data_IF_564356638625
#
_entry.id   IF_564356638625
#
_cell.length_a   1.000
_cell.length_b   1.000
_cell.length_c   1.000
_cell.angle_alpha   90.00
_cell.angle_beta   90.00
_cell.angle_gamma   90.00
#
_symmetry.space_group_name_H-M   'P 1'
#
loop_
_entity.id
_entity.type
_entity.pdbx_description
1 polymer ?
#
# COMPACT_ATOMS: atom_id res chain seq x y z
N UNK A 1 7.76 11.74 -14.22
CA UNK A 1 7.33 12.27 -13.00
C UNK A 1 8.65 12.62 -12.06
N UNK A 2 8.58 13.67 -11.13
CA UNK A 2 9.53 13.99 -10.20
C UNK A 2 9.02 13.44 -8.87
N UNK A 3 10.05 13.08 -8.39
CA UNK A 3 9.74 12.79 -6.49
C UNK A 3 9.94 13.89 -5.87
N UNK A 4 9.44 14.64 -4.59
CA UNK A 4 9.24 15.67 -3.78
C UNK A 4 9.32 14.76 -2.61
N UNK A 5 10.03 15.07 -1.93
CA UNK A 5 11.15 14.66 -0.81
C UNK A 5 10.43 13.54 -0.02
N UNK A 6 11.17 12.33 -0.82
CA UNK A 6 10.70 10.77 -0.87
C UNK A 6 10.49 10.01 0.67
N UNK A 7 11.55 10.54 1.57
CA UNK A 7 12.72 10.34 2.50
C UNK A 7 11.14 9.40 3.74
N UNK A 8 10.46 10.04 4.33
CA UNK A 8 8.99 9.50 5.47
C UNK A 8 8.34 8.61 4.36
N UNK A 9 7.90 8.27 2.80
CA UNK A 9 7.25 7.21 2.28
C UNK A 9 8.35 6.38 1.89
N UNK A 10 9.51 6.17 1.83
CA UNK A 10 10.71 5.26 1.61
C UNK A 10 10.93 4.15 3.05
N UNK A 11 10.51 4.92 4.45
CA UNK A 11 10.99 4.66 5.40
C UNK A 11 10.16 3.79 5.48
N UNK A 12 8.47 4.17 5.44
CA UNK A 12 7.15 3.22 5.33
C UNK A 12 7.78 1.91 4.86
N UNK A 13 7.50 2.32 3.87
CA UNK A 13 7.31 1.55 2.03
C UNK A 13 8.19 0.24 2.78
N UNK A 14 10.02 0.74 3.12
CA UNK A 14 10.65 -0.52 4.02
C UNK A 14 10.35 -1.14 4.98
N UNK A 15 9.71 -0.33 6.26
CA UNK A 15 9.20 -0.62 7.57
C UNK A 15 7.90 -1.63 6.62
N UNK A 16 7.36 -1.73 5.98
CA UNK A 16 5.77 -2.32 5.22
C UNK A 16 6.42 -4.05 4.74
N UNK A 17 8.14 -3.69 4.20
CA UNK A 17 8.45 -4.41 3.56
C UNK A 17 9.25 -5.68 4.00
N UNK A 18 9.51 -4.83 5.38
CA UNK A 18 10.00 -5.70 6.68
C UNK A 18 8.78 -6.78 6.85
N UNK A 19 7.88 -5.86 7.38
CA UNK A 19 6.35 -6.34 8.32
C UNK A 19 5.99 -7.36 7.39
N UNK A 20 5.87 -7.28 5.79
CA UNK A 20 5.74 -8.57 5.11
C UNK A 20 6.40 -9.73 5.27
N UNK A 21 7.47 -9.77 5.06
CA UNK A 21 8.70 -10.74 5.28
C UNK A 21 8.47 -11.76 6.57
N UNK A 22 8.39 -10.85 8.11
CA UNK A 22 7.60 -11.59 9.26
C UNK A 22 6.47 -12.32 9.05
N UNK A 23 5.90 -11.48 8.33
CA UNK A 23 3.89 -11.96 8.34
C UNK A 23 4.40 -13.04 7.35
N UNK A 24 5.28 -13.30 6.50
CA UNK A 24 5.47 -14.32 5.34
C UNK A 24 6.29 -15.34 6.25
N UNK A 25 7.12 -15.32 7.07
CA UNK A 25 7.77 -16.06 7.50
C UNK A 25 7.12 -16.89 8.90
N UNK A 26 5.86 -16.00 9.68
CA UNK A 26 4.79 -16.35 9.96
C UNK A 26 4.15 -17.70 9.95
N UNK A 27 3.50 -17.09 8.44
CA UNK A 27 2.79 -18.15 7.75
C UNK A 27 3.50 -19.61 7.56
N UNK A 28 4.83 -19.17 7.02
CA UNK A 28 5.54 -20.58 6.41
C UNK A 28 5.21 -21.43 7.70
N UNK A 29 5.93 -20.64 8.80
CA UNK A 29 5.88 -21.68 10.61
C UNK A 29 4.68 -22.05 10.79
N UNK A 30 3.64 -21.68 10.31
CA UNK A 30 2.20 -22.02 11.09
C UNK A 30 1.95 -23.36 9.37
N UNK A 31 2.49 -22.93 8.44
CA UNK A 31 2.07 -23.70 7.85
C UNK A 31 3.04 -25.19 8.11
N UNK A 32 3.99 -24.62 8.37
CA UNK A 32 5.02 -26.30 8.83
C UNK A 32 3.91 -27.68 9.78
N UNK A 33 3.76 -26.03 11.25
CA UNK A 33 3.56 -26.50 11.79
C UNK A 33 1.70 -27.45 12.00
N UNK A 34 0.91 -26.97 10.73
CA UNK A 34 -0.52 -27.43 10.48
C UNK A 34 0.06 -28.75 9.35
N UNK A 35 0.99 -28.92 8.71
CA UNK A 35 1.52 -29.88 7.78
C UNK A 35 1.79 -31.09 8.47
N UNK A 36 2.02 -30.97 9.90
CA UNK A 36 2.70 -31.89 10.96
C UNK A 36 1.38 -32.60 12.14
N UNK A 37 0.00 -31.65 12.14
CA UNK A 37 -1.03 -31.95 12.68
C UNK A 37 -2.13 -32.34 12.03
N UNK A 38 -2.27 -31.79 10.73
CA UNK A 38 -3.69 -32.05 9.55
C UNK A 38 -2.98 -31.60 8.28
N UNK A 39 -2.24 -32.51 7.93
CA UNK A 39 -1.54 -32.32 6.25
C UNK A 39 -3.24 -32.44 5.42
N UNK A 40 -4.10 -32.64 5.70
CA UNK A 40 -5.44 -32.77 4.48
C UNK A 40 -5.92 -31.41 4.36
N UNK A 41 -6.14 -30.60 5.55
CA UNK A 41 -6.39 -29.50 5.68
C UNK A 41 -5.70 -28.33 4.93
N UNK A 42 -4.94 -28.64 4.65
CA UNK A 42 -3.68 -27.23 3.83
C UNK A 42 -3.73 -27.00 2.71
N UNK A 43 -4.27 -28.21 1.90
CA UNK A 43 -4.84 -28.10 0.56
C UNK A 43 -6.47 -26.99 0.94
N UNK A 44 -6.85 -27.12 1.62
CA UNK A 44 -8.29 -26.50 1.46
C UNK A 44 -8.14 -25.43 2.03
N UNK A 45 -7.25 -24.82 2.65
CA UNK A 45 -7.02 -23.41 3.44
C UNK A 45 -6.10 -22.63 2.46
N UNK A 46 -6.75 -21.17 2.01
CA UNK A 46 -5.99 -19.95 1.48
C UNK A 46 -5.98 -18.87 2.65
N UNK A 47 -4.94 -19.01 3.61
CA UNK A 47 -4.84 -18.04 4.76
C UNK A 47 -3.91 -16.88 4.28
N UNK A 48 -3.12 -16.72 3.44
CA UNK A 48 -2.10 -15.74 2.85
C UNK A 48 -2.36 -14.39 2.11
N UNK A 49 -3.95 -14.39 2.29
CA UNK A 49 -4.59 -12.63 1.59
C UNK A 49 -4.53 -11.86 2.09
N UNK A 50 -4.97 -11.74 3.09
CA UNK A 50 -4.96 -10.21 3.78
C UNK A 50 -3.71 -9.21 4.15
N UNK A 51 -2.61 -9.64 4.63
CA UNK A 51 -1.74 -9.51 5.32
C UNK A 51 -0.74 -8.81 3.73
N UNK A 52 -0.43 -10.01 3.09
CA UNK A 52 -0.14 -9.61 1.62
C UNK A 52 -0.80 -8.24 0.80
N UNK A 53 -2.03 -8.47 0.96
CA UNK A 53 -2.72 -6.95 0.04
C UNK A 53 -2.53 -6.20 1.00
N UNK A 54 -2.28 -5.77 2.26
CA UNK A 54 -2.39 -4.80 3.12
C UNK A 54 -0.95 -3.80 2.54
N UNK A 55 0.02 -4.59 2.49
CA UNK A 55 1.10 -4.04 2.25
C UNK A 55 1.63 -3.61 0.80
N UNK A 56 0.55 -4.02 -0.23
CA UNK A 56 0.33 -3.71 -1.23
C UNK A 56 -0.15 -2.16 -1.13
N UNK A 57 -1.55 -2.14 -0.82
CA UNK A 57 -2.43 -0.99 -0.62
C UNK A 57 -1.56 0.29 0.35
N UNK A 58 -0.87 -0.03 0.85
CA UNK A 58 0.39 1.03 1.89
C UNK A 58 1.56 1.74 0.88
N UNK A 59 1.85 0.40 0.48
CA UNK A 59 3.07 0.67 -1.14
C UNK A 59 2.40 1.81 -2.02
N UNK A 60 1.44 1.35 -2.52
CA UNK A 60 0.44 2.38 -3.76
C UNK A 60 0.15 4.20 -3.23
N UNK A 61 -0.27 3.83 -2.12
CA UNK A 61 -0.46 5.24 -1.15
C UNK A 61 0.92 6.18 -1.32
N UNK A 62 1.67 5.27 -0.64
CA UNK A 62 3.26 5.67 -0.43
C UNK A 62 3.68 6.25 -1.91
N UNK A 63 3.43 5.61 -3.17
CA UNK A 63 3.93 6.06 -4.35
C UNK A 63 3.42 6.87 -4.70
N UNK A 64 1.98 7.15 -4.33
CA UNK A 64 1.35 8.64 -5.05
C UNK A 64 1.66 9.37 -4.27
N UNK A 65 1.85 9.48 -2.69
CA UNK A 65 2.68 10.41 -2.19
C UNK A 65 3.68 10.86 -2.79
N UNK A 66 4.59 10.14 -3.22
CA UNK A 66 6.14 10.52 -3.51
C UNK A 66 5.90 11.28 -4.81
N UNK A 67 5.32 11.19 -5.49
CA UNK A 67 5.11 11.13 -6.89
C UNK A 67 4.08 12.67 -7.11
N UNK A 68 3.07 13.33 -5.60
CA UNK A 68 2.63 15.05 -5.44
C UNK A 68 3.95 15.55 -5.27
N UNK A 69 3.74 16.93 -5.79
CA UNK A 69 3.62 18.21 -5.07
C UNK A 69 3.64 18.68 -3.54
N UNK A 70 4.49 19.21 -3.18
CA UNK A 70 4.35 18.94 -1.31
C UNK A 70 3.32 20.61 -1.63
N UNK A 71 2.03 19.89 -1.13
CA UNK A 71 0.69 20.63 -0.18
C UNK A 71 0.25 19.94 1.08
N UNK A 72 -0.65 21.06 1.73
CA UNK A 72 -1.37 20.07 2.67
C UNK A 72 -1.48 18.61 2.63
N UNK A 73 -2.27 18.87 1.44
CA UNK A 73 -3.04 17.59 1.26
C UNK A 73 -2.15 16.67 1.23
N UNK A 74 -0.59 16.71 0.95
CA UNK A 74 -0.08 15.75 0.95
C UNK A 74 0.64 15.29 2.65
N UNK A 75 0.22 16.33 3.51
CA UNK A 75 0.75 16.25 4.76
C UNK A 75 -0.34 15.41 5.32
N UNK A 76 -1.50 15.51 5.37
CA UNK A 76 -2.75 14.62 5.62
C UNK A 76 -2.47 12.96 5.10
N UNK A 77 -2.43 12.97 3.91
CA UNK A 77 -1.96 11.41 3.43
C UNK A 77 -0.56 11.19 4.25
N UNK A 78 0.51 11.51 4.51
CA UNK A 78 1.48 10.68 5.24
C UNK A 78 1.22 10.50 6.79
N UNK A 79 0.13 11.54 7.78
CA UNK A 79 -0.53 11.01 8.57
C UNK A 79 -1.01 9.80 8.65
N UNK A 80 -2.34 9.97 7.79
CA UNK A 80 -3.12 8.56 7.65
C UNK A 80 -2.54 7.44 7.10
N UNK A 81 -0.93 7.56 6.36
CA UNK A 81 -0.24 6.78 5.99
C UNK A 81 0.54 5.78 7.49
N UNK A 82 0.84 6.32 8.46
CA UNK A 82 1.47 6.18 9.44
C UNK A 82 0.31 5.94 10.64
N UNK A 83 -0.90 6.21 10.61
CA UNK A 83 -2.04 5.46 11.46
C UNK A 83 -2.39 4.26 10.60
N UNK A 84 -2.63 4.14 9.22
CA UNK A 84 -2.41 2.85 8.92
C UNK A 84 -1.69 2.01 9.11
N UNK A 85 -0.58 1.83 9.17
CA UNK A 85 1.05 1.50 9.82
C UNK A 85 0.64 1.15 11.06
N UNK A 86 0.66 2.10 11.78
CA UNK A 86 0.66 1.76 13.16
C UNK A 86 -0.87 1.03 13.71
N UNK A 87 -2.02 1.72 13.13
CA UNK A 87 -3.24 0.83 13.47
C UNK A 87 -3.26 -0.90 13.10
N UNK A 88 -2.82 -0.90 12.06
CA UNK A 88 -2.30 -2.23 11.54
C UNK A 88 -1.06 -3.09 12.34
N UNK A 89 -0.14 -2.78 12.94
CA UNK A 89 0.56 -3.28 13.72
C UNK A 89 0.09 -3.24 15.20
N UNK A 90 -0.65 -2.18 15.76
CA UNK A 90 -0.75 -2.54 17.17
C UNK A 90 -2.61 -2.88 17.69
N UNK A 91 -3.52 -3.47 16.33
CA UNK A 91 -4.52 -3.90 16.12
C UNK A 91 -4.68 -4.62 16.98
N UNK A 92 -3.77 -5.86 17.32
CA UNK A 92 -3.94 -6.69 18.71
C UNK A 92 -4.02 -6.19 20.34
N UNK A 93 -3.75 -5.25 20.55
CA UNK A 93 -3.36 -4.62 21.60
C UNK A 93 -5.10 -3.80 21.75
N UNK A 94 -5.34 -3.31 20.97
CA UNK A 94 -7.02 -2.50 20.63
C UNK A 94 -7.85 -3.80 21.02
N UNK A 95 -8.63 -3.50 22.09
CA UNK A 95 -10.05 -4.08 21.97
C UNK A 95 -11.11 -3.69 21.67
N UNK A 96 -10.83 -3.87 20.27
CA UNK A 96 -11.83 -3.29 19.58
C UNK A 96 -12.22 -4.73 18.48
N UNK A 97 -13.25 -5.33 18.94
CA UNK A 97 -13.66 -6.46 17.14
C UNK A 97 -13.62 -5.65 15.96
N UNK A 98 -13.16 -6.69 15.28
CA UNK A 98 -12.66 -5.96 14.10
C UNK A 98 -11.95 -4.86 13.45
N UNK A 99 -11.30 -4.02 14.24
CA UNK A 99 -10.51 -3.09 14.13
C UNK A 99 -8.92 -3.63 13.17
N UNK A 100 -9.00 -4.26 13.32
CA UNK A 100 -7.84 -4.66 12.20
C UNK A 100 -8.52 -4.54 10.23
N UNK A 101 -9.76 -5.09 10.79
CA UNK A 101 -10.34 -5.01 9.07
C UNK A 101 -11.08 -3.56 9.09
N UNK A 102 -11.58 -2.94 10.20
CA UNK A 102 -11.44 -1.38 9.31
C UNK A 102 -10.41 -0.69 8.81
N UNK A 103 -9.25 -1.23 9.42
CA UNK A 103 -7.75 -0.45 9.64
C UNK A 103 -7.83 -1.03 7.65
N UNK A 104 -8.07 -1.98 7.53
CA UNK A 104 -8.07 -2.62 6.42
C UNK A 104 -8.46 -2.04 5.29
N UNK A 105 -9.65 -2.11 5.35
CA UNK A 105 -10.70 -1.01 4.51
C UNK A 105 -10.32 0.02 4.17
N UNK A 106 -9.67 0.91 5.10
CA UNK A 106 -9.67 1.72 4.86
C UNK A 106 -8.58 2.12 3.77
N UNK A 107 -7.41 1.47 4.26
CA UNK A 107 -6.22 1.25 3.59
C UNK A 107 -6.45 0.58 1.79
N UNK A 108 -7.52 0.01 1.59
CA UNK A 108 -7.95 -0.73 0.71
C UNK A 108 -8.62 0.23 -0.09
N UNK A 109 -9.61 1.59 0.54
CA UNK A 109 -10.48 2.68 -0.43
C UNK A 109 -9.68 3.44 -0.82
N UNK A 110 -8.63 3.60 0.39
CA UNK A 110 -7.71 4.70 0.11
C UNK A 110 -6.49 4.59 -1.00
N UNK A 111 -6.20 3.36 -1.14
CA UNK A 111 -5.50 2.95 -2.38
C UNK A 111 -6.13 2.92 -4.03
N UNK A 112 -7.21 2.39 -3.54
CA UNK A 112 -8.30 2.42 -4.73
C UNK A 112 -8.25 4.31 -5.71
N UNK A 113 -8.40 5.44 -4.41
CA UNK A 113 -8.09 6.89 -5.01
C UNK A 113 -7.08 7.20 -5.18
N UNK A 114 -6.39 6.32 -4.88
CA UNK A 114 -4.91 6.61 -4.68
C UNK A 114 -4.72 6.36 -6.78
N UNK A 115 -4.66 5.09 -7.03
CA UNK A 115 -4.33 4.77 -8.46
C UNK A 115 -5.52 5.62 -9.49
N UNK A 116 -6.74 5.37 -8.93
CA UNK A 116 -7.52 6.24 -9.68
C UNK A 116 -7.11 7.51 -10.26
N UNK A 117 -6.45 8.51 -9.20
CA UNK A 117 -5.64 9.74 -9.42
C UNK A 117 -4.24 9.69 -10.01
N UNK A 118 -3.98 8.87 -10.15
CA UNK A 118 -2.28 8.15 -10.56
C UNK A 118 -3.02 8.22 -12.25
N UNK A 119 -3.53 7.46 -12.55
CA UNK A 119 -4.19 6.77 -13.50
C UNK A 119 -4.68 8.22 -14.34
N UNK A 120 -5.31 8.79 -14.10
CA UNK A 120 -5.86 10.80 -14.42
C UNK A 120 -4.71 11.40 -15.16
N UNK A 121 -3.69 11.12 -13.67
CA UNK A 121 -2.18 12.25 -14.28
C UNK A 121 -1.35 11.68 -15.19
N UNK A 122 -1.52 10.04 -15.33
CA UNK A 122 -1.03 9.65 -16.46
C UNK A 122 -1.61 10.18 -18.23
N UNK A 123 -2.66 9.61 -17.59
CA UNK A 123 -3.41 9.92 -18.81
C UNK A 123 -3.13 11.68 -19.44
N UNK A 124 -3.35 12.73 -18.29
CA UNK A 124 -3.26 13.85 -18.70
C UNK A 124 -1.50 14.70 -19.07
N UNK A 125 -0.37 13.68 -18.43
CA UNK A 125 0.80 14.05 -18.82
C UNK A 125 1.04 13.15 -20.26
N UNK A 126 0.59 12.48 -21.07
CA UNK A 126 0.35 12.07 -22.26
C UNK A 126 -0.02 12.64 -23.25
N UNK A 127 -0.88 13.03 -23.07
CA UNK A 127 -2.27 14.14 -23.68
C UNK A 127 -0.68 15.38 -23.99
N UNK A 128 -0.17 15.69 -22.82
CA UNK A 128 0.29 17.19 -22.83
C UNK A 128 1.59 16.79 -23.53
N UNK A 129 1.61 15.58 -23.53
CA UNK A 129 2.91 15.34 -24.50
C UNK A 129 3.35 15.65 -26.01
N UNK A 130 1.79 14.91 -26.52
CA UNK A 130 1.09 14.79 -27.68
C UNK A 130 1.29 15.97 -28.17
N UNK A 131 0.61 16.88 -27.85
CA UNK A 131 0.22 18.41 -27.92
C UNK A 131 1.88 19.10 -27.61
N UNK A 132 2.53 19.29 -26.95
CA UNK A 132 3.90 19.37 -27.21
C UNK A 132 4.55 19.30 -28.51
N UNK A 133 4.85 17.87 -28.70
CA UNK A 133 5.40 16.98 -30.31
C UNK A 133 4.52 17.89 -31.22
N UNK A 134 3.27 18.23 -31.11
CA UNK A 134 2.88 19.24 -32.40
C UNK A 134 3.29 20.12 -32.72
N UNK A 135 3.37 20.75 -31.93
CA UNK A 135 3.80 22.38 -31.46
C UNK A 135 4.79 22.51 -32.26
N UNK A 136 5.67 21.55 -31.94
CA UNK A 136 7.01 21.60 -32.15
C UNK A 136 7.56 21.17 -33.56
N UNK A 137 6.79 20.15 -34.25
CA UNK A 137 6.33 19.68 -35.58
C UNK A 137 5.67 21.21 -36.50
N UNK A 138 4.82 21.59 -36.14
CA UNK A 138 4.59 23.05 -37.04
C UNK A 138 5.32 24.45 -36.57
N UNK A 139 6.66 23.88 -36.40
CA UNK A 139 7.32 25.09 -36.25
C UNK A 139 8.69 24.75 -36.84
#
# INVERSE_FOLDING_TARGET
>A
MKFYSPYLSITIIVIQLILLLIGHLQYLEWVEEMEKQNPELIGLISPSRTYGTLSIFVILIGFYEMTTKPTWIKIIIRIFLVCIVLGATFSGLIPIDGFYDGVYNTAWFSATIALFLLIIRFGKYIKNRETDKHKKASR
#
